data_IF_914820650458
#
_entry.id   IF_914820650458
#
_cell.length_a   1.000
_cell.length_b   1.000
_cell.length_c   1.000
_cell.angle_alpha   90.00
_cell.angle_beta   90.00
_cell.angle_gamma   90.00
#
_symmetry.space_group_name_H-M   'P 1'
#
loop_
_entity.id
_entity.type
_entity.pdbx_description
1 polymer ?
#
# COMPACT_ATOMS: atom_id res chain seq x y z
N UNK A 1 -13.85 -14.84 10.99
CA UNK A 1 -12.76 -13.92 10.33
C UNK A 1 -12.72 -14.88 8.95
N UNK A 2 -12.44 -13.41 8.21
CA UNK A 2 -11.60 -14.13 6.77
C UNK A 2 -9.86 -14.03 6.95
N UNK A 3 -9.40 -15.18 6.10
CA UNK A 3 -8.35 -15.30 6.32
C UNK A 3 -6.95 -14.12 6.27
N UNK A 4 -7.79 -13.07 5.62
CA UNK A 4 -7.24 -11.72 5.21
C UNK A 4 -7.17 -10.64 5.95
N UNK A 5 -7.91 -11.12 7.58
CA UNK A 5 -8.01 -10.15 9.11
C UNK A 5 -6.84 -9.67 9.30
N UNK A 6 -5.59 -10.72 8.94
CA UNK A 6 -4.22 -11.05 9.64
C UNK A 6 -3.28 -11.51 8.81
N UNK A 7 -2.13 -10.61 8.76
CA UNK A 7 -1.28 -10.88 7.78
C UNK A 7 0.09 -11.22 9.06
N UNK A 8 0.92 -12.38 8.50
CA UNK A 8 2.36 -12.06 9.03
C UNK A 8 3.30 -12.58 8.18
N UNK A 9 4.33 -11.85 8.16
CA UNK A 9 5.81 -11.61 7.62
C UNK A 9 6.98 -12.22 9.15
N UNK A 10 8.09 -12.29 8.25
CA UNK A 10 8.75 -12.27 9.24
C UNK A 10 9.25 -11.32 10.34
N UNK A 11 9.32 -10.18 10.41
CA UNK A 11 9.26 -9.05 11.01
C UNK A 11 7.87 -8.30 11.48
N UNK A 12 6.76 -8.12 10.82
CA UNK A 12 5.74 -7.42 10.43
C UNK A 12 4.23 -8.39 11.55
N UNK A 13 3.21 -7.75 11.43
CA UNK A 13 2.06 -8.27 11.13
C UNK A 13 1.40 -7.09 10.92
N UNK A 14 0.52 -7.93 9.82
CA UNK A 14 -0.45 -6.92 8.88
C UNK A 14 -1.89 -6.93 9.85
N UNK A 15 -2.62 -6.02 10.10
CA UNK A 15 -4.10 -6.17 10.39
C UNK A 15 -4.85 -5.09 9.59
N UNK A 16 -5.98 -6.05 9.12
CA UNK A 16 -7.00 -4.83 8.32
C UNK A 16 -7.53 -4.12 9.03
N UNK A 17 -7.72 -3.10 8.01
CA UNK A 17 -7.39 -1.39 8.60
C UNK A 17 -9.05 -1.60 9.34
N UNK A 18 -9.21 -0.89 10.35
CA UNK A 18 -10.37 -0.32 10.89
C UNK A 18 -10.20 0.78 11.61
N UNK A 19 -11.62 1.18 12.65
CA UNK A 19 -11.49 2.85 12.73
C UNK A 19 -10.73 3.05 13.62
N UNK A 20 -10.70 2.20 14.85
CA UNK A 20 -9.06 2.52 15.69
C UNK A 20 -8.08 2.62 15.13
N UNK A 21 -7.82 2.44 14.06
CA UNK A 21 -6.52 2.33 13.21
C UNK A 21 -6.31 4.38 13.18
N UNK A 22 -7.61 5.17 13.19
CA UNK A 22 -6.86 6.40 13.39
C UNK A 22 -6.03 7.63 13.25
N UNK A 23 -5.87 7.00 14.63
CA UNK A 23 -4.66 8.16 15.21
C UNK A 23 -3.16 7.39 14.74
N UNK A 24 -3.24 6.15 14.14
CA UNK A 24 -1.72 5.81 13.23
C UNK A 24 -2.11 6.56 11.79
N UNK A 25 -3.06 6.84 11.16
CA UNK A 25 -3.24 7.29 10.07
C UNK A 25 -3.11 8.72 10.17
N UNK A 26 -3.03 9.44 10.81
CA UNK A 26 -3.12 10.80 11.56
C UNK A 26 -2.35 11.40 12.05
N UNK A 27 -1.37 10.43 12.75
CA UNK A 27 0.10 10.31 12.73
C UNK A 27 0.94 10.43 11.62
N UNK A 28 0.64 9.67 10.03
CA UNK A 28 1.45 9.46 9.32
C UNK A 28 0.71 10.61 7.66
N UNK A 29 -0.46 11.16 8.08
CA UNK A 29 -1.23 12.34 7.35
C UNK A 29 -0.20 13.64 7.55
N UNK A 30 -0.40 13.85 9.01
CA UNK A 30 0.90 14.81 9.35
C UNK A 30 2.12 14.82 9.28
N UNK A 31 3.01 14.23 9.14
CA UNK A 31 4.00 14.36 8.66
C UNK A 31 4.80 14.08 7.17
N UNK A 32 5.13 15.84 6.93
CA UNK A 32 5.55 16.40 5.80
C UNK A 32 6.44 14.89 5.18
N UNK A 33 7.64 14.32 5.77
CA UNK A 33 8.27 13.88 4.93
C UNK A 33 7.65 12.32 4.64
N UNK A 34 6.72 12.08 5.40
CA UNK A 34 5.94 10.67 4.73
C UNK A 34 5.25 10.87 3.63
N UNK A 35 4.40 12.46 3.78
CA UNK A 35 3.09 12.28 2.76
C UNK A 35 4.24 13.77 1.42
N UNK A 36 5.58 13.45 1.63
CA UNK A 36 5.94 14.19 0.47
C UNK A 36 6.05 14.10 -1.15
N UNK A 37 5.39 13.08 -0.85
CA UNK A 37 5.39 12.01 -2.41
C UNK A 37 3.80 11.44 -2.50
N UNK A 38 2.80 11.71 -1.45
CA UNK A 38 1.45 11.67 -1.01
C UNK A 38 0.58 11.93 -1.63
N UNK A 39 0.98 13.84 -2.33
CA UNK A 39 0.51 14.75 -1.87
C UNK A 39 0.10 15.92 -1.35
N UNK A 40 1.26 16.04 -0.15
CA UNK A 40 1.29 16.26 0.52
C UNK A 40 0.85 16.04 2.37
N UNK A 41 0.59 16.90 3.39
CA UNK A 41 -0.30 16.98 4.34
C UNK A 41 -1.46 16.92 4.57
N UNK A 42 -2.40 16.31 4.90
CA UNK A 42 -3.37 16.37 5.43
C UNK A 42 -4.37 17.08 6.27
N UNK A 43 -5.67 17.25 6.19
CA UNK A 43 -6.28 17.87 7.53
C UNK A 43 -7.05 16.77 8.64
N UNK A 44 -7.53 16.91 9.14
CA UNK A 44 -8.32 15.72 10.07
C UNK A 44 -9.42 15.48 9.35
N UNK A 45 -10.19 16.14 8.65
CA UNK A 45 -11.64 15.77 7.68
C UNK A 45 -10.07 14.68 6.57
N UNK A 46 -9.76 15.07 5.56
CA UNK A 46 -9.38 14.20 4.79
C UNK A 46 -8.69 13.11 5.06
N UNK A 47 -7.89 12.95 6.62
CA UNK A 47 -7.45 11.66 7.14
C UNK A 47 -8.70 10.68 7.32
N UNK A 48 -9.84 11.55 8.17
CA UNK A 48 -11.45 10.52 8.23
C UNK A 48 -11.52 10.24 7.06
N UNK A 49 -11.36 10.88 5.94
CA UNK A 49 -11.96 10.63 4.66
C UNK A 49 -11.11 9.30 4.09
N UNK A 50 -10.17 9.59 4.29
CA UNK A 50 -9.24 8.13 3.61
C UNK A 50 -9.28 6.64 4.52
N UNK A 51 -9.45 7.29 5.75
CA UNK A 51 -9.99 6.00 6.33
C UNK A 51 -10.87 5.41 5.77
N UNK A 52 -12.12 5.81 5.74
CA UNK A 52 -13.63 5.80 5.71
C UNK A 52 -13.81 5.26 4.18
N UNK A 53 -12.87 5.16 3.31
CA UNK A 53 -12.62 4.72 1.81
C UNK A 53 -11.96 3.48 1.97
N UNK A 54 -11.35 3.65 2.54
CA UNK A 54 -10.18 2.68 2.92
C UNK A 54 -10.91 1.14 3.46
N UNK A 55 -11.93 1.45 4.60
CA UNK A 55 -13.17 0.26 5.24
C UNK A 55 -14.19 0.36 4.05
N UNK A 56 -14.79 1.28 3.35
CA UNK A 56 -16.01 0.84 2.46
C UNK A 56 -15.00 -0.39 1.29
N UNK A 57 -13.89 -0.07 0.95
CA UNK A 57 -12.93 -0.64 0.08
C UNK A 57 -12.72 -2.23 0.45
N UNK A 58 -13.14 -2.25 1.91
CA UNK A 58 -12.85 -3.91 2.26
C UNK A 58 -14.45 -4.26 2.12
N UNK A 59 -15.04 -3.36 2.40
CA UNK A 59 -16.48 -3.70 2.35
C UNK A 59 -17.22 -4.36 1.04
N UNK A 60 -16.75 -3.56 0.12
CA UNK A 60 -16.86 -3.50 -1.82
C UNK A 60 -16.22 -5.14 -2.39
N UNK A 61 -14.92 -4.78 -1.77
CA UNK A 61 -13.86 -6.05 -2.36
C UNK A 61 -13.54 -7.16 -1.63
N UNK A 62 -13.95 -7.46 -0.56
CA UNK A 62 -12.64 -8.62 0.21
C UNK A 62 -11.72 -8.46 0.80
N UNK A 63 -10.95 -7.35 0.02
CA UNK A 63 -9.34 -6.68 0.67
C UNK A 63 -9.53 -5.35 0.47
N UNK A 64 -8.14 -4.60 1.10
CA UNK A 64 -8.08 -3.03 0.92
C UNK A 64 -7.01 -2.59 1.82
N UNK A 65 -6.94 -1.77 3.00
CA UNK A 65 -5.99 -1.63 3.21
C UNK A 65 -5.65 -2.54 4.87
N UNK A 66 -4.03 -2.60 4.82
CA UNK A 66 -3.78 -3.12 6.03
C UNK A 66 -2.43 -2.15 6.71
N UNK A 67 -2.58 -2.29 8.52
CA UNK A 67 -1.73 -1.58 9.05
C UNK A 67 -0.71 -2.37 9.33
N UNK A 68 0.29 -1.86 9.25
CA UNK A 68 1.39 -3.09 10.23
C UNK A 68 1.96 -2.56 11.15
N UNK A 69 2.14 -3.39 11.74
CA UNK A 69 3.10 -3.71 12.93
C UNK A 69 4.53 -3.77 13.13
N UNK A 70 5.42 -3.26 13.85
CA UNK A 70 6.09 -4.40 14.42
C UNK A 70 5.96 -5.49 15.33
N UNK A 71 6.95 -6.86 15.14
CA UNK A 71 6.45 -7.93 15.84
C UNK A 71 6.82 -8.18 17.27
N UNK A 72 7.74 -7.33 16.91
CA UNK A 72 9.05 -7.00 18.26
C UNK A 72 8.34 -6.39 19.25
N UNK A 73 8.10 -5.10 18.75
CA UNK A 73 6.95 -3.97 19.75
C UNK A 73 6.04 -3.74 19.72
N UNK A 74 4.96 -4.40 18.52
CA UNK A 74 3.56 -3.69 18.39
C UNK A 74 3.83 -2.58 18.26
N UNK A 75 4.42 -1.54 17.75
CA UNK A 75 4.74 -0.81 17.01
C UNK A 75 4.23 -0.31 15.90
N UNK A 76 3.19 0.67 15.63
CA UNK A 76 2.83 0.90 14.13
C UNK A 76 3.63 1.20 12.70
N UNK A 77 3.78 0.53 11.87
CA UNK A 77 5.21 0.91 11.46
C UNK A 77 5.11 1.35 9.88
N UNK A 78 3.51 1.26 9.41
CA UNK A 78 3.29 1.91 8.21
C UNK A 78 2.04 0.86 7.66
N UNK A 79 1.54 1.21 6.71
CA UNK A 79 0.65 0.71 5.78
C UNK A 79 0.88 0.23 4.45
N UNK A 80 0.28 -1.16 3.84
CA UNK A 80 0.24 -0.88 2.51
C UNK A 80 -1.35 -1.61 2.26
N UNK A 81 -1.77 -1.52 1.04
CA UNK A 81 -2.97 -1.67 0.64
C UNK A 81 -3.17 -2.47 -0.79
N UNK A 82 -4.07 -3.24 -0.72
CA UNK A 82 -4.47 -3.98 -2.02
C UNK A 82 -5.71 -3.36 -2.36
N UNK A 83 -5.72 -1.95 -3.83
CA UNK A 83 -6.93 -1.23 -3.99
C UNK A 83 -7.17 -1.56 -5.45
N UNK A 84 -8.31 -1.56 -5.61
CA UNK A 84 -9.03 -1.06 -7.04
C UNK A 84 -8.90 0.03 -7.39
N UNK A 85 -8.18 0.56 -8.51
CA UNK A 85 -7.88 1.86 -9.14
C UNK A 85 -8.24 1.79 -10.82
N UNK A 86 -8.43 2.85 -11.75
CA UNK A 86 -8.15 2.85 -12.55
C UNK A 86 -7.74 3.84 -13.23
N UNK A 87 -6.63 3.87 -14.02
CA UNK A 87 -5.80 4.42 -14.54
C UNK A 87 -5.52 4.20 -15.95
N UNK A 88 -6.00 5.42 -16.65
CA UNK A 88 -6.28 6.27 -18.20
C UNK A 88 -7.26 4.63 -18.59
N UNK A 89 -8.48 4.49 -18.26
CA UNK A 89 -9.75 4.23 -18.30
C UNK A 89 -9.28 2.73 -18.15
N UNK A 90 -8.45 2.01 -17.73
CA UNK A 90 -7.88 0.35 -17.24
C UNK A 90 -8.45 0.15 -15.88
N UNK A 91 -9.34 -0.64 -15.50
CA UNK A 91 -9.49 -1.20 -14.31
C UNK A 91 -8.07 -1.83 -13.72
N UNK A 92 -7.42 -1.40 -12.92
CA UNK A 92 -6.43 -2.65 -12.20
C UNK A 92 -6.32 -2.77 -10.59
N UNK A 93 -5.40 -3.47 -10.33
CA UNK A 93 -5.69 -3.52 -8.62
C UNK A 93 -4.25 -3.25 -8.55
N UNK A 94 -3.84 -2.27 -7.53
CA UNK A 94 -2.22 -1.18 -6.95
C UNK A 94 -2.27 -1.75 -5.72
N UNK A 95 -0.85 -2.26 -5.62
CA UNK A 95 0.08 -2.64 -3.96
C UNK A 95 0.52 -1.27 -3.80
N UNK A 96 -0.07 -0.27 -3.00
CA UNK A 96 0.51 0.77 -2.57
C UNK A 96 0.98 0.73 -0.93
N UNK A 97 1.69 1.61 -0.71
CA UNK A 97 2.44 1.64 0.91
C UNK A 97 3.05 2.89 1.17
N UNK A 98 3.00 3.19 2.46
CA UNK A 98 4.23 3.64 2.93
C UNK A 98 4.45 3.72 4.59
N UNK A 99 5.19 4.32 4.80
CA UNK A 99 6.23 3.78 5.76
C UNK A 99 6.52 4.90 6.93
N UNK A 100 6.40 4.53 8.14
CA UNK A 100 6.42 5.83 9.72
C UNK A 100 7.83 6.11 8.99
N UNK A 101 8.35 7.75 9.21
CA UNK A 101 9.85 8.05 9.21
C UNK A 101 11.24 7.54 9.67
N UNK A 102 10.51 7.22 10.44
CA UNK A 102 11.66 6.37 11.77
C UNK A 102 11.69 5.07 11.80
N UNK A 103 11.14 4.47 10.69
CA UNK A 103 11.39 2.85 10.13
C UNK A 103 12.06 3.04 8.61
N UNK A 104 12.77 3.91 7.34
CA UNK A 104 12.78 3.89 6.62
C UNK A 104 14.05 3.29 6.85
N UNK A 105 14.61 2.96 5.35
CA UNK A 105 16.03 2.21 4.93
C UNK A 105 16.02 0.63 5.99
N UNK A 106 14.89 0.33 6.06
CA UNK A 106 14.94 -0.90 7.06
C UNK A 106 14.75 -1.68 5.81
N UNK A 107 13.93 -1.62 4.79
CA UNK A 107 13.43 -3.00 3.61
C UNK A 107 11.88 -3.31 4.08
N UNK A 108 11.27 -2.47 5.10
CA UNK A 108 9.60 -2.30 5.76
C UNK A 108 8.96 -2.35 4.45
N UNK A 109 9.01 -1.10 3.64
CA UNK A 109 8.13 -1.00 2.49
C UNK A 109 8.39 -2.41 1.74
N UNK A 110 9.63 -2.80 1.39
CA UNK A 110 9.67 -4.12 0.71
C UNK A 110 8.83 -5.28 1.18
N UNK A 111 9.12 -5.55 2.62
CA UNK A 111 8.53 -6.52 2.97
C UNK A 111 6.97 -6.42 2.94
N UNK A 112 6.43 -5.50 3.25
CA UNK A 112 5.02 -5.19 3.27
C UNK A 112 4.14 -5.10 1.50
N UNK A 113 4.80 -5.01 0.48
CA UNK A 113 4.67 -4.98 -0.75
C UNK A 113 4.74 -6.60 -0.93
N UNK A 114 5.82 -7.38 -0.83
CA UNK A 114 5.64 -8.22 -1.11
C UNK A 114 5.20 -9.65 -0.23
N UNK A 115 4.64 -9.23 1.13
CA UNK A 115 3.60 -9.75 1.79
C UNK A 115 1.92 -9.81 0.73
N UNK A 116 1.67 -8.66 0.52
CA UNK A 116 0.73 -7.95 -0.53
C UNK A 116 0.33 -8.72 -2.21
N UNK A 117 1.98 -9.26 -2.87
CA UNK A 117 1.84 -10.01 -3.52
C UNK A 117 1.58 -11.62 -3.69
N UNK A 118 2.23 -11.96 -2.33
CA UNK A 118 1.49 -13.12 -1.89
C UNK A 118 0.12 -13.20 -1.70
N UNK A 119 -0.54 -12.28 -1.23
CA UNK A 119 -2.22 -12.05 -0.96
C UNK A 119 -2.51 -11.90 -2.21
N UNK A 120 -2.38 -11.05 -3.25
CA UNK A 120 -3.07 -11.25 -4.51
C UNK A 120 -2.80 -12.30 -4.90
N UNK A 121 -1.95 -13.31 -5.04
CA UNK A 121 -1.97 -14.72 -5.71
C UNK A 121 -2.56 -15.05 -5.36
N UNK A 122 -2.38 -15.75 -3.64
CA UNK A 122 -2.37 -17.08 -3.32
C UNK A 122 -3.72 -17.05 -2.74
N UNK A 123 -4.36 -15.93 -2.43
CA UNK A 123 -5.69 -15.70 -1.67
C UNK A 123 -6.83 -14.96 -2.23
N UNK A 124 -6.52 -14.35 -2.81
CA UNK A 124 -7.71 -13.33 -4.04
C UNK A 124 -7.52 -13.86 -5.30
N UNK A 125 -6.55 -14.85 -5.81
CA UNK A 125 -5.85 -15.43 -7.34
C UNK A 125 -6.40 -14.28 -8.44
N UNK A 126 -5.62 -13.39 -8.01
CA UNK A 126 -5.55 -12.29 -9.19
C UNK A 126 -4.11 -12.39 -9.96
N UNK A 127 -4.70 -12.67 -11.37
CA UNK A 127 -3.65 -12.76 -12.30
C UNK A 127 -2.31 -11.56 -12.30
N UNK A 128 -2.61 -10.76 -12.22
CA UNK A 128 -1.68 -9.40 -12.14
C UNK A 128 -1.81 -8.09 -11.59
N UNK A 129 -1.12 -7.15 -10.62
CA UNK A 129 -1.24 -6.26 -10.03
C UNK A 129 -0.44 -5.29 -10.75
N UNK A 130 -0.46 -3.93 -10.44
CA UNK A 130 0.32 -2.78 -10.74
C UNK A 130 0.97 -2.30 -9.06
N UNK A 131 1.83 -1.30 -9.40
CA UNK A 131 2.45 -0.30 -8.69
C UNK A 131 2.71 0.94 -9.35
N UNK A 132 2.87 1.88 -8.67
CA UNK A 132 2.94 2.97 -9.31
C UNK A 132 3.40 4.28 -8.70
N UNK A 133 4.40 5.38 -9.14
CA UNK A 133 4.97 6.23 -8.25
C UNK A 133 5.54 7.61 -8.98
N UNK A 134 5.57 8.65 -8.70
CA UNK A 134 6.17 9.86 -9.27
C UNK A 134 7.61 9.35 -9.65
N UNK A 135 7.95 9.88 -11.21
CA UNK A 135 9.22 9.30 -12.01
C UNK A 135 10.73 9.81 -11.15
N UNK A 136 10.69 10.15 -10.23
CA UNK A 136 11.54 10.37 -9.49
C UNK A 136 11.80 10.23 -7.86
N UNK A 137 10.83 9.30 -7.91
CA UNK A 137 10.65 9.13 -5.90
C UNK A 137 11.50 7.21 -6.52
N UNK A 138 12.70 7.74 -6.69
CA UNK A 138 13.55 6.34 -6.88
C UNK A 138 13.61 5.38 -5.88
N UNK A 139 13.02 5.74 -4.19
CA UNK A 139 13.16 5.12 -3.06
C UNK A 139 11.90 3.95 -3.99
N UNK A 140 10.71 4.38 -3.76
CA UNK A 140 9.66 3.79 -4.39
C UNK A 140 9.80 2.60 -5.78
N UNK A 141 10.62 2.98 -6.48
CA UNK A 141 10.85 2.35 -7.53
C UNK A 141 11.52 1.26 -7.40
N UNK A 142 12.86 1.31 -6.19
CA UNK A 142 13.63 0.52 -5.98
C UNK A 142 13.23 -0.88 -5.12
N UNK A 143 11.70 -0.13 -4.07
CA UNK A 143 10.61 -1.06 -3.51
C UNK A 143 9.86 -2.06 -4.54
N UNK A 144 9.17 -1.45 -5.80
CA UNK A 144 8.92 -2.08 -6.59
C UNK A 144 9.65 -3.05 -7.62
N UNK A 145 10.71 -2.78 -7.58
CA UNK A 145 11.64 -4.09 -8.14
C UNK A 145 12.14 -4.93 -7.22
N UNK A 146 12.22 -4.44 -6.54
CA UNK A 146 12.78 -5.58 -5.51
C UNK A 146 10.89 -6.28 -4.62
N UNK A 147 10.16 -6.07 -5.19
CA UNK A 147 8.74 -6.86 -4.89
C UNK A 147 8.25 -7.51 -6.14
N UNK A 148 9.58 -7.86 -7.16
CA UNK A 148 8.84 -8.68 -8.56
C UNK A 148 8.41 -7.61 -9.34
N UNK A 149 7.88 -6.24 -9.38
CA UNK A 149 7.33 -5.48 -10.53
C UNK A 149 8.60 -5.04 -11.46
N UNK A 150 7.98 -4.99 -12.89
CA UNK A 150 8.62 -4.54 -13.64
C UNK A 150 8.19 -3.31 -14.60
N UNK A 151 8.85 -2.15 -15.14
CA UNK A 151 8.42 -0.97 -15.47
C UNK A 151 7.86 -1.59 -16.66
N UNK A 152 6.86 -0.60 -17.02
CA UNK A 152 5.75 -1.42 -18.28
C UNK A 152 5.59 0.16 -18.92
N UNK A 153 5.26 1.20 -18.36
CA UNK A 153 4.80 2.35 -19.03
C UNK A 153 4.73 3.80 -18.01
N UNK A 154 4.98 5.21 -18.53
CA UNK A 154 4.37 6.08 -18.17
C UNK A 154 2.78 6.25 -18.37
N UNK A 155 2.52 6.90 -17.35
CA UNK A 155 0.95 7.03 -16.92
C UNK A 155 0.76 8.70 -16.52
N UNK A 156 -0.26 8.98 -16.79
CA UNK A 156 -0.98 10.28 -15.75
C UNK A 156 -1.58 9.85 -14.88
N UNK A 157 -1.70 10.02 -13.50
CA UNK A 157 -2.42 9.97 -12.34
C UNK A 157 -2.67 10.87 -11.16
N UNK A 158 -4.08 11.61 -11.24
CA UNK A 158 -4.38 12.54 -10.49
C UNK A 158 -3.90 14.27 -11.20
N UNK A 159 -3.79 13.94 -12.26
CA UNK A 159 -3.33 14.97 -13.51
C UNK A 159 -1.93 15.23 -13.07
N UNK A 160 -0.78 14.11 -12.93
CA UNK A 160 0.91 13.96 -12.66
C UNK A 160 1.22 13.67 -13.25
N UNK A 161 2.59 13.01 -13.77
CA UNK A 161 3.40 11.71 -14.23
C UNK A 161 3.71 10.94 -13.22
N UNK A 162 3.71 9.55 -13.87
CA UNK A 162 4.14 8.26 -13.34
C UNK A 162 4.61 7.67 -13.52
N UNK A 163 5.49 6.63 -13.08
CA UNK A 163 5.60 5.51 -13.90
C UNK A 163 4.87 4.99 -13.29
N UNK A 164 4.37 3.64 -13.88
CA UNK A 164 3.59 2.06 -13.70
C UNK A 164 4.72 1.25 -14.05
N UNK A 165 4.24 0.03 -13.02
CA UNK A 165 5.39 -1.03 -12.89
C UNK A 165 3.56 -2.17 -12.75
N UNK A 166 4.50 -3.24 -13.39
CA UNK A 166 3.55 -4.28 -13.05
C UNK A 166 3.88 -5.39 -12.72
N UNK A 167 3.66 -6.49 -12.42
CA UNK A 167 3.84 -8.02 -11.85
C UNK A 167 2.51 -8.94 -12.31
N UNK A 168 3.33 -9.81 -13.17
CA UNK A 168 1.95 -10.85 -13.53
C UNK A 168 2.40 -11.74 -12.40
N UNK A 169 1.42 -12.48 -11.58
CA UNK A 169 1.35 -13.55 -11.01
C UNK A 169 1.39 -14.88 -11.94
N UNK A 170 1.80 -15.85 -11.21
CA UNK A 170 1.88 -17.05 -12.12
C UNK A 170 0.65 -17.60 -10.97
N UNK A 171 -0.31 -18.61 -11.68
CA UNK A 171 -0.90 -19.05 -10.68
C UNK A 171 -0.25 -20.41 -9.76
N UNK A 172 -0.58 -20.45 -8.46
CA UNK A 172 -0.15 -21.89 -7.70
C UNK A 172 -1.29 -22.91 -8.69
#
# INVERSE_FOLDING_TARGET
MSGLDRLETERLVGERLREEHFTHYRAMDTDSDVMATLGGVRSENESWEGLRNGLEHWERNGFGPWVFHARETGEAVGGSALRRVEIEGQAEVEVGYRVAAAWWGRGIATEMASALVGVARDRIGLAEIVAFTLPDNLASRRVMEKAGFTYERDVEWAALPHVLYRQRLAPT
#
